data_IF_860313329529
#
_entry.id   IF_860313329529
#
_cell.length_a   1.000
_cell.length_b   1.000
_cell.length_c   1.000
_cell.angle_alpha   90.00
_cell.angle_beta   90.00
_cell.angle_gamma   90.00
#
_symmetry.space_group_name_H-M   'P 1'
#
loop_
_entity.id
_entity.type
_entity.pdbx_description
1 polymer ?
#
# COMPACT_ATOMS: atom_id res chain seq x y z
N UNK A 1 -4.26 8.84 -4.07
CA UNK A 1 -4.04 7.57 -2.95
C UNK A 1 -4.55 6.46 -4.12
N UNK A 2 -3.95 5.85 -4.40
CA UNK A 2 -3.89 4.79 -5.58
C UNK A 2 -3.00 3.14 -4.44
N UNK A 3 -3.25 2.63 -4.28
CA UNK A 3 -3.27 1.43 -3.84
C UNK A 3 -2.56 0.81 -4.77
N UNK A 4 -1.38 -0.09 -5.06
CA UNK A 4 -1.35 -1.27 -5.87
C UNK A 4 -0.77 -2.31 -4.94
N UNK A 5 -1.66 -3.70 -4.73
CA UNK A 5 -0.95 -4.98 -4.80
C UNK A 5 -1.12 -6.00 -6.24
N UNK A 6 0.00 -6.28 -6.14
CA UNK A 6 0.04 -7.44 -7.38
C UNK A 6 0.41 -8.69 -6.60
N UNK A 7 -1.24 -9.38 -7.27
CA UNK A 7 -1.40 -10.77 -6.68
C UNK A 7 -1.86 -11.45 -8.01
N UNK A 8 -1.08 -12.38 -8.40
CA UNK A 8 -1.67 -13.16 -9.45
C UNK A 8 -2.72 -14.21 -9.13
N UNK A 9 -4.05 -13.67 -9.19
CA UNK A 9 -5.09 -14.75 -8.86
C UNK A 9 -6.08 -14.43 -8.16
N UNK A 10 -6.28 -12.77 -7.54
CA UNK A 10 -7.69 -12.53 -7.53
C UNK A 10 -9.18 -12.08 -7.45
N UNK A 11 -9.84 -12.91 -7.25
CA UNK A 11 -11.47 -12.96 -8.42
C UNK A 11 -12.12 -12.15 -8.29
N UNK A 12 -11.80 -10.68 -7.71
CA UNK A 12 -12.66 -9.39 -8.31
C UNK A 12 -12.64 -9.42 -10.04
N UNK A 13 -13.88 -9.22 -9.35
CA UNK A 13 -14.41 -8.48 -11.30
C UNK A 13 -14.26 -8.83 -12.48
N UNK A 14 -14.36 -9.86 -12.27
CA UNK A 14 -14.35 -10.78 -13.72
C UNK A 14 -15.45 -11.83 -14.04
N UNK A 15 -16.37 -11.17 -15.01
CA UNK A 15 -17.25 -11.53 -15.64
C UNK A 15 -17.32 -12.78 -16.10
N UNK A 16 -15.81 -13.55 -16.56
CA UNK A 16 -15.47 -14.43 -17.18
C UNK A 16 -14.83 -16.09 -16.65
N UNK A 17 -14.86 -15.64 -15.14
CA UNK A 17 -13.80 -16.29 -14.35
C UNK A 17 -12.38 -16.46 -14.58
N UNK A 18 -11.89 -15.51 -15.11
CA UNK A 18 -9.96 -14.96 -14.64
C UNK A 18 -9.80 -14.27 -13.64
N UNK A 19 -8.52 -14.88 -13.24
CA UNK A 19 -8.13 -14.17 -12.22
C UNK A 19 -7.28 -12.29 -12.41
N UNK A 20 -7.53 -11.86 -11.70
CA UNK A 20 -6.70 -10.38 -11.85
C UNK A 20 -5.70 -10.05 -11.03
N UNK A 21 -3.94 -10.04 -11.55
CA UNK A 21 -2.78 -9.44 -11.13
C UNK A 21 -2.59 -8.76 -10.24
N UNK A 22 -3.44 -7.37 -10.34
CA UNK A 22 -3.31 -6.12 -9.99
C UNK A 22 -4.59 -5.34 -9.21
N UNK A 23 -4.89 -5.33 -8.19
CA UNK A 23 -6.09 -4.65 -7.49
C UNK A 23 -5.24 -2.93 -7.60
N UNK A 24 -6.52 -2.28 -8.18
CA UNK A 24 -6.02 -0.68 -7.18
C UNK A 24 -7.69 -0.58 -6.12
N UNK A 25 -7.41 -0.39 -5.00
CA UNK A 25 -8.57 -0.18 -3.82
C UNK A 25 -8.03 0.82 -2.81
N UNK A 26 -9.34 1.70 -2.44
CA UNK A 26 -9.08 2.28 -1.37
C UNK A 26 -8.90 1.25 0.08
N UNK A 27 -8.67 1.74 1.21
CA UNK A 27 -8.67 0.75 2.81
C UNK A 27 -9.77 0.39 3.08
N UNK A 28 -11.22 1.03 3.21
CA UNK A 28 -12.37 1.10 3.38
C UNK A 28 -12.58 -0.09 2.86
N UNK A 29 -13.02 0.38 1.10
CA UNK A 29 -13.36 -1.03 -0.06
C UNK A 29 -12.79 -2.13 0.33
N UNK A 30 -11.35 -2.11 0.47
CA UNK A 30 -10.94 -3.32 0.65
C UNK A 30 -10.57 -4.08 1.60
N UNK A 31 -11.25 -3.65 2.79
CA UNK A 31 -11.52 -4.59 3.83
C UNK A 31 -12.82 -5.26 3.73
N UNK A 32 -14.09 -3.95 3.15
CA UNK A 32 -14.83 -5.08 3.48
C UNK A 32 -14.79 -6.25 2.21
N UNK A 33 -14.44 -5.91 1.37
CA UNK A 33 -14.05 -7.23 0.46
C UNK A 33 -13.55 -8.38 1.11
N UNK A 34 -12.41 -7.90 1.95
CA UNK A 34 -12.12 -9.13 2.42
C UNK A 34 -12.56 -9.88 3.66
N UNK A 35 -13.23 -8.84 4.46
CA UNK A 35 -14.09 -9.62 5.10
C UNK A 35 -15.30 -10.42 5.46
N UNK A 36 -16.16 -9.38 3.99
CA UNK A 36 -17.42 -10.38 2.99
C UNK A 36 -16.39 -11.44 2.26
N UNK A 37 -15.19 -12.20 2.37
CA UNK A 37 -14.64 -13.32 1.48
C UNK A 37 -14.67 -13.26 0.24
N UNK A 38 -14.96 -12.41 -0.24
CA UNK A 38 -15.06 -11.90 -2.33
C UNK A 38 -13.78 -11.93 -2.30
N UNK A 39 -12.77 -11.80 -2.07
CA UNK A 39 -11.03 -11.79 -2.18
C UNK A 39 -10.04 -12.38 -1.10
N UNK A 40 -9.30 -12.69 -1.47
CA UNK A 40 -7.93 -12.65 -0.32
C UNK A 40 -6.48 -12.48 -1.25
N UNK A 41 -5.49 -11.62 -0.26
CA UNK A 41 -4.58 -11.30 -0.41
C UNK A 41 -3.23 -12.28 -0.07
N UNK A 42 -3.68 -13.59 -0.01
CA UNK A 42 -2.71 -14.63 0.10
C UNK A 42 -1.24 -15.01 -0.44
N UNK A 43 -1.20 -14.14 -2.13
CA UNK A 43 -0.61 -14.18 -3.08
C UNK A 43 0.11 -12.92 -3.51
N UNK A 44 -0.38 -12.08 -2.86
CA UNK A 44 0.01 -10.65 -3.01
C UNK A 44 1.54 -10.58 -2.68
N UNK A 45 2.65 -10.00 -3.59
CA UNK A 45 3.70 -10.32 -3.60
C UNK A 45 4.57 -8.80 -3.94
N UNK A 46 3.60 -7.52 -3.81
CA UNK A 46 4.04 -6.49 -3.73
C UNK A 46 2.87 -5.63 -3.60
N UNK A 47 3.52 -4.65 -2.41
CA UNK A 47 2.82 -3.95 -1.97
C UNK A 47 2.67 -2.07 -1.87
N UNK A 48 1.98 -1.34 -2.34
CA UNK A 48 2.53 0.36 -2.75
C UNK A 48 1.03 0.29 -2.08
N UNK A 49 1.87 1.62 -1.12
CA UNK A 49 1.17 2.30 -0.29
C UNK A 49 1.73 3.74 -0.73
N UNK A 50 0.54 4.29 -1.28
CA UNK A 50 0.74 5.93 -1.90
C UNK A 50 0.34 6.87 -0.72
N UNK A 51 0.53 7.96 -0.64
CA UNK A 51 -0.03 9.04 -0.10
C UNK A 51 -0.10 8.92 1.55
N UNK A 52 1.00 8.58 1.76
CA UNK A 52 0.20 7.26 3.45
C UNK A 52 0.50 8.55 4.42
N UNK A 53 0.96 9.54 4.20
CA UNK A 53 0.40 10.85 5.44
C UNK A 53 -0.99 11.24 5.16
N UNK A 54 -1.71 11.41 3.97
CA UNK A 54 -2.90 11.66 3.45
C UNK A 54 -4.18 9.73 4.53
N UNK A 55 -3.19 9.12 4.66
CA UNK A 55 -4.22 7.82 4.98
C UNK A 55 -4.26 8.09 6.17
N UNK A 56 -2.99 8.50 6.95
CA UNK A 56 -3.01 8.96 8.46
C UNK A 56 -4.16 9.40 8.97
N UNK A 57 -3.85 10.94 7.85
CA UNK A 57 -4.93 12.00 8.36
C UNK A 57 -6.56 11.67 8.26
N UNK A 58 -6.72 10.90 7.54
CA UNK A 58 -8.23 10.61 7.07
C UNK A 58 -8.77 9.44 8.36
N UNK A 59 -7.54 9.10 9.02
CA UNK A 59 -7.75 7.81 10.16
C UNK A 59 -7.85 6.57 9.61
N UNK A 60 -7.46 6.04 8.55
CA UNK A 60 -7.11 4.52 7.70
C UNK A 60 -6.26 3.73 8.56
N UNK A 61 -5.28 4.26 9.51
CA UNK A 61 -4.39 2.99 10.21
C UNK A 61 -4.68 2.34 10.55
N UNK A 62 -6.08 2.16 11.21
CA UNK A 62 -6.49 0.56 11.89
C UNK A 62 -7.08 -0.78 10.58
N UNK A 63 -7.38 0.02 9.49
CA UNK A 63 -7.67 -0.03 8.58
C UNK A 63 -6.37 -1.14 7.28
N UNK A 64 -5.40 0.01 7.25
CA UNK A 64 -4.35 -0.13 6.76
C UNK A 64 -3.47 -1.54 7.63
N UNK A 65 -3.62 -1.59 8.58
CA UNK A 65 -2.48 -2.19 9.54
C UNK A 65 -3.69 -3.74 9.55
N UNK A 66 -4.71 -4.14 9.40
CA UNK A 66 -5.70 -4.95 9.36
C UNK A 66 -5.86 -5.59 7.88
N UNK A 67 -5.40 -5.05 6.67
CA UNK A 67 -5.40 -5.20 5.21
C UNK A 67 -3.86 -5.86 5.12
N UNK A 68 -2.57 -4.77 6.10
CA UNK A 68 -1.51 -5.65 5.76
C UNK A 68 -1.02 -6.82 6.55
N UNK A 69 -1.46 -7.16 7.50
CA UNK A 69 -1.15 -8.31 8.50
C UNK A 69 -2.20 -9.69 7.35
N UNK A 70 -2.99 -9.79 6.50
CA UNK A 70 -3.40 -10.42 5.46
C UNK A 70 -2.53 -10.70 4.73
N UNK A 71 -1.53 -9.90 3.73
CA UNK A 71 -0.42 -10.27 3.12
C UNK A 71 0.37 -11.06 3.49
N UNK A 72 1.05 -11.78 3.19
CA UNK A 72 2.08 -12.58 3.38
C UNK A 72 3.32 -12.01 3.70
N UNK A 73 4.30 -11.84 4.28
CA UNK A 73 5.29 -10.81 5.23
C UNK A 73 6.43 -11.40 4.39
N UNK A 74 6.83 -12.08 3.74
CA UNK A 74 7.75 -12.11 2.66
C UNK A 74 7.19 -11.33 0.97
N UNK A 75 7.24 -9.91 1.42
CA UNK A 75 6.48 -9.76 0.07
C UNK A 75 7.16 -7.83 0.37
N UNK A 76 7.64 -7.47 -1.28
CA UNK A 76 8.24 -6.79 -1.69
C UNK A 76 6.97 -4.76 -1.69
N UNK A 77 7.49 -4.14 -0.30
CA UNK A 77 6.91 -2.62 0.30
C UNK A 77 6.87 -1.97 -0.43
N UNK A 78 6.82 -0.90 -1.25
CA UNK A 78 7.18 0.46 -1.75
C UNK A 78 5.99 1.36 -1.21
N UNK A 79 6.11 2.71 -0.27
CA UNK A 79 5.73 3.47 0.56
C UNK A 79 6.35 4.74 0.17
N UNK A 80 5.18 5.30 -0.37
CA UNK A 80 5.11 6.69 -0.69
C UNK A 80 4.33 8.11 -0.19
N UNK A 81 5.08 9.23 0.83
CA UNK A 81 4.40 10.14 1.78
C UNK A 81 4.87 11.43 0.74
N UNK A 82 4.21 12.76 1.14
CA UNK A 82 4.87 13.73 0.63
C UNK A 82 5.11 14.41 2.32
N UNK A 83 5.04 13.92 3.24
CA UNK A 83 4.99 13.87 4.62
C UNK A 83 5.86 13.11 5.54
N UNK A 84 6.87 13.90 6.08
CA UNK A 84 7.55 12.04 7.49
C UNK A 84 7.17 12.57 8.52
N UNK A 85 5.93 12.94 9.13
CA UNK A 85 5.89 12.95 10.78
C UNK A 85 5.89 11.73 11.48
N UNK A 86 6.31 12.15 12.73
CA UNK A 86 6.36 10.52 13.41
C UNK A 86 5.85 9.63 13.52
N UNK A 87 4.23 9.81 13.35
CA UNK A 87 3.15 8.65 12.87
C UNK A 87 3.19 7.85 11.58
N UNK A 88 3.66 8.62 10.49
CA UNK A 88 4.29 8.01 9.16
C UNK A 88 5.54 7.24 9.56
N UNK A 89 6.60 7.61 9.89
CA UNK A 89 7.70 6.96 10.35
C UNK A 89 7.51 6.02 11.24
N UNK A 90 6.72 5.62 12.17
CA UNK A 90 6.69 5.08 12.95
C UNK A 90 5.73 3.53 12.09
N UNK A 91 4.70 4.20 11.13
CA UNK A 91 3.90 3.13 10.58
C UNK A 91 4.70 2.31 9.17
N UNK A 92 5.83 3.27 8.68
CA UNK A 92 6.28 3.02 7.84
C UNK A 92 7.51 1.72 8.10
N UNK A 93 8.29 1.62 9.41
CA UNK A 93 8.83 0.69 10.31
C UNK A 93 7.72 -0.38 10.53
N UNK A 94 7.30 -0.54 10.54
CA UNK A 94 5.84 -1.85 10.81
C UNK A 94 5.32 -1.94 9.34
N UNK A 95 5.62 -1.40 8.25
CA UNK A 95 4.74 -2.26 6.94
C UNK A 95 6.06 -2.68 5.90
N UNK A 96 7.51 -2.05 6.40
CA UNK A 96 8.73 -2.13 5.35
C UNK A 96 9.71 -3.26 6.43
N UNK A 97 10.74 -4.09 5.73
CA UNK A 97 11.27 -4.62 5.82
C UNK A 97 12.68 -4.26 5.35
N UNK A 98 13.73 -4.20 6.03
CA UNK A 98 15.29 -3.50 5.05
C UNK A 98 15.30 -2.74 4.56
N UNK A 99 14.16 -1.67 4.20
CA UNK A 99 13.88 -0.83 3.36
C UNK A 99 15.02 0.61 2.95
N UNK A 100 15.11 1.12 1.98
CA UNK A 100 15.83 2.59 1.72
C UNK A 100 15.08 3.87 1.83
N UNK A 101 15.31 4.88 2.21
CA UNK A 101 14.65 5.60 2.11
C UNK A 101 15.51 6.66 0.94
N UNK A 102 14.28 7.07 -0.43
CA UNK A 102 14.84 7.58 -0.96
C UNK A 102 14.32 9.18 -0.72
N UNK A 103 14.61 10.20 -0.80
CA UNK A 103 14.15 11.46 -0.62
C UNK A 103 14.52 12.47 -1.93
N UNK A 104 13.90 12.53 -2.88
CA UNK A 104 13.55 13.88 -3.16
C UNK A 104 13.96 15.44 -3.28
N UNK A 105 15.03 16.02 -3.23
CA UNK A 105 15.93 17.32 -2.72
C UNK A 105 15.48 17.65 -3.94
N UNK A 106 14.74 18.70 -4.41
CA UNK A 106 14.81 19.32 -5.76
C UNK A 106 16.54 19.52 -5.69
N UNK A 107 17.56 19.41 -6.58
CA UNK A 107 18.84 20.06 -6.75
C UNK A 107 18.95 21.18 -7.40
N UNK A 108 17.67 21.34 -8.76
CA UNK A 108 18.31 22.36 -9.59
C UNK A 108 17.83 23.59 -9.66
N UNK A 109 17.28 23.87 -8.18
CA UNK A 109 17.01 25.92 -8.16
C UNK A 109 17.86 26.02 -7.10
N UNK A 110 19.07 25.98 -6.84
CA UNK A 110 20.22 26.80 -6.28
C UNK A 110 21.14 26.49 -6.68
N UNK A 111 21.44 27.01 -8.14
CA UNK A 111 22.36 27.32 -9.30
C UNK A 111 23.17 27.35 -8.70
N UNK A 112 24.15 25.89 -9.70
CA UNK A 112 25.84 26.30 -10.82
C UNK A 112 25.39 27.51 -10.86
N UNK A 113 26.13 28.73 -10.65
CA UNK A 113 26.51 30.03 -10.56
C UNK A 113 26.58 31.10 -10.31
#
# INVERSE_FOLDING_TARGET
>A
MIWVALAGDSYLFSLAGLGVEIVIATPGRLIDMLESHHTNLRRVTYLVLDEADRMLDMGFEPQMKKIVAQIRPDRQTLYWSATWPKEVELLAKQFLYNSYKVKCQDIDCYRNN
#
